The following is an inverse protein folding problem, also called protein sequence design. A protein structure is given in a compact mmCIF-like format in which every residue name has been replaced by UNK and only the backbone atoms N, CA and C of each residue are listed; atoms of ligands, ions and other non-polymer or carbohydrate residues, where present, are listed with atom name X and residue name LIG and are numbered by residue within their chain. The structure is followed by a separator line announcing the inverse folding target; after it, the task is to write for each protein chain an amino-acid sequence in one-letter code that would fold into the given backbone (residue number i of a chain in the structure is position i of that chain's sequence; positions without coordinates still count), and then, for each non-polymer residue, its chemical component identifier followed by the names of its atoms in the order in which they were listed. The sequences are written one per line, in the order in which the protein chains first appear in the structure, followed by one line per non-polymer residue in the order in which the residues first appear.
data_IF_144894768924
#
_entry.id   IF_144894768924
#
_cell.length_a   1.000
_cell.length_b   1.000
_cell.length_c   1.000
_cell.angle_alpha   90.00
_cell.angle_beta   90.00
_cell.angle_gamma   90.00
#
_symmetry.space_group_name_H-M   'P 1'
#
loop_
_entity.id
_entity.type
_entity.pdbx_description
1 polymer ?
#
# COMPACT_ATOMS: atom_id res chain seq x y z
N UNK A 1 2.19 6.07 -19.69
CA UNK A 1 3.52 5.53 -19.14
C UNK A 1 4.11 6.98 -18.32
N UNK A 2 3.82 7.93 -17.95
CA UNK A 2 4.69 9.15 -17.57
C UNK A 2 5.61 8.46 -16.67
N UNK A 3 6.72 8.45 -17.82
CA UNK A 3 8.28 8.60 -16.80
C UNK A 3 8.03 10.29 -16.65
N UNK A 4 7.78 9.97 -15.52
CA UNK A 4 8.35 11.96 -14.60
C UNK A 4 9.65 12.17 -14.58
N UNK A 5 10.58 13.07 -14.77
CA UNK A 5 11.77 12.94 -14.20
C UNK A 5 11.78 12.70 -12.74
N UNK A 6 12.17 11.85 -11.95
CA UNK A 6 12.37 12.18 -10.34
C UNK A 6 13.67 13.14 -9.84
N UNK A 7 12.73 14.40 -10.22
CA UNK A 7 13.61 15.73 -9.68
C UNK A 7 13.42 15.03 -7.70
N UNK A 8 14.71 15.32 -7.00
CA UNK A 8 14.54 15.05 -5.42
C UNK A 8 13.27 14.97 -5.36
N UNK A 9 12.56 13.98 -4.53
CA UNK A 9 11.47 14.08 -4.05
C UNK A 9 11.24 14.74 -2.68
N UNK A 10 10.87 16.37 -2.06
CA UNK A 10 10.82 16.89 -1.77
C UNK A 10 9.50 17.14 -1.03
N UNK A 11 9.47 16.66 0.52
CA UNK A 11 8.10 17.12 0.67
C UNK A 11 7.67 18.19 1.65
N UNK A 12 8.65 19.42 1.62
CA UNK A 12 8.40 20.45 2.15
C UNK A 12 6.66 20.94 1.73
N UNK A 13 6.65 20.88 0.33
CA UNK A 13 5.32 21.50 0.24
C UNK A 13 4.64 20.78 0.65
N UNK A 14 4.44 19.81 1.10
CA UNK A 14 3.18 18.58 1.30
C UNK A 14 3.03 19.09 2.92
N UNK A 15 4.54 19.35 3.52
CA UNK A 15 4.72 19.57 5.07
C UNK A 15 3.60 21.42 5.05
N UNK A 16 3.91 22.44 4.26
CA UNK A 16 3.18 23.65 3.85
C UNK A 16 1.73 23.44 4.18
N UNK A 17 1.34 22.36 2.91
CA UNK A 17 0.10 22.52 3.06
C UNK A 17 -0.73 21.84 3.79
N UNK A 18 -0.23 20.28 4.21
CA UNK A 18 -0.83 19.71 5.70
C UNK A 18 -1.15 20.26 6.76
N UNK A 19 0.33 20.65 7.01
CA UNK A 19 0.96 21.46 8.55
C UNK A 19 0.95 20.03 9.27
N UNK A 20 1.58 18.81 8.83
CA UNK A 20 2.14 17.79 8.87
C UNK A 20 3.80 17.68 8.59
N UNK A 21 4.52 17.52 9.81
CA UNK A 21 5.89 17.51 9.64
C UNK A 21 6.58 16.90 8.82
N UNK A 22 7.57 16.79 8.25
CA UNK A 22 8.52 16.05 7.20
C UNK A 22 8.88 14.79 7.84
N UNK A 23 9.22 15.07 9.01
CA UNK A 23 9.64 13.94 9.75
C UNK A 23 8.23 12.78 9.57
N UNK A 24 7.26 13.18 10.15
CA UNK A 24 6.21 12.40 9.78
C UNK A 24 5.48 11.67 8.71
N UNK A 25 5.63 12.75 7.43
CA UNK A 25 5.48 12.45 5.96
C UNK A 25 6.61 11.68 5.71
N UNK A 26 7.82 11.75 5.72
CA UNK A 26 8.88 10.67 5.50
C UNK A 26 8.57 9.22 6.06
N UNK A 27 7.78 9.44 7.60
CA UNK A 27 7.39 8.00 8.15
C UNK A 27 6.24 7.25 7.48
N UNK A 28 5.57 8.05 7.08
CA UNK A 28 4.71 7.33 5.97
C UNK A 28 5.41 6.69 4.74
N UNK A 29 6.16 6.86 4.13
CA UNK A 29 7.04 6.54 2.53
C UNK A 29 7.52 5.21 3.20
N UNK A 30 7.67 4.58 2.26
CA UNK A 30 9.04 3.50 2.40
C UNK A 30 10.35 3.65 2.62
N UNK A 31 11.09 4.91 2.19
CA UNK A 31 12.01 5.69 2.10
C UNK A 31 12.68 6.04 3.45
N UNK A 32 11.62 5.81 4.81
CA UNK A 32 12.25 6.14 5.85
C UNK A 32 13.27 5.07 6.60
N UNK A 33 12.65 4.07 6.31
CA UNK A 33 13.50 2.66 6.40
C UNK A 33 14.71 2.14 5.69
N UNK A 34 14.40 2.76 4.40
CA UNK A 34 15.55 2.45 3.51
C UNK A 34 17.35 3.31 3.87
N UNK A 35 16.93 4.46 4.56
CA UNK A 35 17.63 5.35 5.35
C UNK A 35 18.89 5.09 6.56
N UNK A 36 18.35 3.72 7.05
CA UNK A 36 18.95 2.78 8.67
C UNK A 36 20.10 2.01 7.44
N UNK A 37 21.35 2.72 7.13
CA UNK A 37 22.33 1.90 6.77
C UNK A 37 23.07 1.00 7.40
N UNK A 38 22.54 0.19 8.69
CA UNK A 38 23.51 -0.98 9.06
C UNK A 38 23.50 -1.92 8.98
N UNK A 39 22.34 -2.77 8.16
CA UNK A 39 22.36 -4.17 6.89
C UNK A 39 21.82 -3.65 5.69
N UNK A 40 22.13 -3.22 5.07
CA UNK A 40 22.04 -2.55 3.51
C UNK A 40 21.64 -3.93 2.72
N UNK A 41 22.50 -4.88 2.58
CA UNK A 41 22.30 -6.05 2.11
C UNK A 41 20.94 -6.60 2.31
N UNK A 42 20.55 -7.23 3.30
CA UNK A 42 19.36 -7.83 3.63
C UNK A 42 17.93 -6.78 3.63
N UNK A 43 17.85 -5.48 3.76
CA UNK A 43 17.23 -4.91 3.97
C UNK A 43 17.00 -4.57 2.42
N UNK A 44 17.86 -3.95 1.66
CA UNK A 44 17.50 -3.65 0.32
C UNK A 44 17.11 -5.41 -0.56
N UNK A 45 17.99 -6.17 -0.30
CA UNK A 45 17.44 -7.08 -1.35
C UNK A 45 15.97 -7.42 -1.22
N UNK A 46 15.46 -7.69 0.53
CA UNK A 46 14.42 -8.14 1.04
C UNK A 46 13.35 -7.18 0.97
N UNK A 47 13.50 -5.90 0.64
CA UNK A 47 12.57 -4.64 0.61
C UNK A 47 12.11 -4.68 -0.95
N UNK A 48 13.63 -4.84 -1.91
CA UNK A 48 13.56 -5.19 -3.23
C UNK A 48 12.82 -6.14 -3.76
N UNK A 49 12.85 -7.34 -3.34
CA UNK A 49 11.96 -8.70 -3.82
C UNK A 49 10.82 -9.02 -2.71
N UNK A 50 10.76 -8.20 -1.83
CA UNK A 50 9.61 -8.54 -0.48
C UNK A 50 8.72 -7.66 -0.43
N UNK A 51 8.67 -6.27 -1.26
CA UNK A 51 7.71 -5.48 -1.48
C UNK A 51 7.05 -5.93 -2.66
N UNK A 52 5.39 -6.07 -2.76
CA UNK A 52 4.42 -6.57 -3.69
C UNK A 52 4.01 -5.00 -4.44
N UNK A 53 4.52 -4.53 -5.48
CA UNK A 53 4.09 -3.22 -6.20
C UNK A 53 2.85 -3.76 -7.21
N UNK A 54 3.09 -4.46 -7.68
CA UNK A 54 2.14 -4.94 -8.94
C UNK A 54 0.42 -5.47 -7.91
N UNK A 55 0.29 -5.56 -7.48
CA UNK A 55 -0.95 -5.74 -6.74
C UNK A 55 -1.42 -5.17 -5.46
N UNK A 56 -2.30 -4.69 -4.84
CA UNK A 56 -2.35 -4.01 -3.92
C UNK A 56 -3.40 -5.15 -3.20
N UNK A 57 -2.72 -5.51 -1.97
CA UNK A 57 -3.96 -6.04 -1.01
C UNK A 57 -4.78 -5.48 -0.19
N UNK A 58 -5.54 -5.78 0.28
CA UNK A 58 -7.05 -5.42 0.59
C UNK A 58 -7.91 -5.94 2.07
N UNK A 59 -8.14 -5.48 2.84
CA UNK A 59 -9.22 -5.75 4.20
C UNK A 59 -10.36 -5.50 3.60
N UNK A 60 -11.61 -6.25 3.59
CA UNK A 60 -12.44 -5.86 2.96
C UNK A 60 -13.76 -4.52 4.30
N UNK A 61 -13.37 -5.55 5.09
CA UNK A 61 -13.45 -5.22 6.97
C UNK A 61 -13.31 -3.83 7.28
N UNK A 62 -12.12 -3.61 6.91
CA UNK A 62 -11.18 -1.60 6.88
C UNK A 62 -11.75 -0.90 6.32
N UNK A 63 -12.58 -0.94 5.36
CA UNK A 63 -13.70 0.01 4.39
C UNK A 63 -14.68 0.42 5.50
N UNK A 64 -15.05 -0.06 6.44
CA UNK A 64 -16.06 0.49 7.51
C UNK A 64 -15.70 1.18 8.63
N UNK A 65 -14.85 1.64 8.38
CA UNK A 65 -13.51 2.53 9.30
C UNK A 65 -13.57 4.18 8.03
N UNK A 66 -12.16 4.64 8.96
CA UNK A 66 -11.24 5.52 8.11
C UNK A 66 -10.07 4.70 7.17
N UNK A 67 -11.02 4.27 5.84
CA UNK A 67 -10.04 3.52 4.65
C UNK A 67 -8.97 4.79 4.75
N UNK A 68 -7.82 3.78 4.50
CA UNK A 68 -6.42 4.02 3.70
C UNK A 68 -6.10 2.83 3.69
N UNK A 69 -4.98 2.51 2.52
CA UNK A 69 -4.19 1.62 1.96
C UNK A 69 -2.72 1.44 3.51
N UNK A 70 -2.77 0.30 3.59
CA UNK A 70 -1.98 0.42 4.81
C UNK A 70 -0.67 0.09 4.18
N UNK A 71 1.37 0.22 5.02
CA UNK A 71 1.95 0.44 4.32
C UNK A 71 2.48 -1.14 4.16
N UNK A 72 2.10 -2.07 5.47
CA UNK A 72 2.37 -3.27 5.39
C UNK A 72 2.56 -4.25 4.90
N UNK A 73 0.91 -4.20 4.17
CA UNK A 73 -0.15 -4.99 3.52
C UNK A 73 0.93 -4.96 1.55
N UNK A 74 1.79 -3.98 1.63
CA UNK A 74 2.74 -4.24 0.16
C UNK A 74 3.48 -5.43 0.38
N UNK A 75 3.86 -5.49 1.97
CA UNK A 75 4.94 -6.74 2.00
C UNK A 75 4.31 -8.12 1.55
N UNK A 76 5.13 -8.72 0.83
CA UNK A 76 4.48 -10.50 -0.30
C UNK A 76 4.10 -10.96 0.87
N UNK A 77 4.84 -10.98 1.74
CA UNK A 77 4.72 -12.50 3.17
C UNK A 77 3.35 -11.90 4.18
N UNK A 78 3.18 -10.66 3.50
CA UNK A 78 1.98 -10.32 4.71
C UNK A 78 0.65 -10.96 4.25
N UNK A 79 -0.04 -11.74 4.25
CA UNK A 79 -1.01 -12.27 3.45
C UNK A 79 -2.37 -12.20 4.30
N UNK A 80 -2.32 -11.74 5.58
CA UNK A 80 -2.93 -11.51 6.55
C UNK A 80 -3.56 -9.94 7.23
N UNK A 81 -4.63 -9.44 7.36
CA UNK A 81 -4.77 -8.16 7.91
C UNK A 81 -4.76 -8.09 9.50
N UNK A 82 -3.74 -7.62 9.94
CA UNK A 82 -3.43 -7.74 11.77
C UNK A 82 -4.57 -7.06 12.24
N UNK A 83 -5.66 -6.05 11.93
CA UNK A 83 -6.33 -5.82 12.50
C UNK A 83 -7.88 -6.87 12.68
N UNK A 84 -8.07 -7.46 11.91
CA UNK A 84 -9.33 -8.31 11.72
C UNK A 84 -9.02 -9.87 11.23
N UNK A 85 -7.90 -10.14 11.07
CA UNK A 85 -7.55 -11.68 11.36
C UNK A 85 -8.12 -12.26 9.82
N UNK A 86 -8.16 -11.36 8.40
CA UNK A 86 -8.56 -11.96 7.44
C UNK A 86 -7.25 -12.09 6.19
N UNK A 87 -8.13 -13.00 5.52
CA UNK A 87 -6.66 -13.04 4.59
C UNK A 87 -7.28 -12.07 3.57
N UNK A 88 -6.00 -11.38 2.86
CA UNK A 88 -5.83 -9.68 2.09
C UNK A 88 -6.06 -10.10 0.52
N UNK A 89 -7.54 -9.77 -0.12
CA UNK A 89 -7.78 -9.99 -1.30
C UNK A 89 -6.95 -8.72 -2.18
N UNK A 90 -5.97 -9.79 -3.16
CA UNK A 90 -5.49 -8.92 -4.40
C UNK A 90 -6.18 -9.17 -5.68
N UNK A 91 -7.57 -9.39 -5.92
CA UNK A 91 -7.88 -9.99 -7.08
C UNK A 91 -9.41 -9.62 -6.86
N UNK A 92 -9.83 -8.84 -8.12
CA UNK A 92 -11.28 -8.14 -8.19
C UNK A 92 -12.26 -9.07 -9.07
N UNK A 93 -13.81 -9.91 -7.84
CA UNK A 93 -14.19 -10.52 -8.28
C UNK A 93 -14.84 -10.38 -9.56
N UNK A 94 -15.06 -9.30 -10.05
CA UNK A 94 -15.99 -8.55 -11.15
C UNK A 94 -15.15 -8.86 -12.71
N UNK A 95 -13.82 -8.52 -12.45
CA UNK A 95 -12.94 -8.70 -13.79
C UNK A 95 -11.49 -9.37 -13.79
N UNK A 96 -11.56 -10.45 -12.46
CA UNK A 96 -10.53 -11.60 -12.51
C UNK A 96 -8.90 -10.97 -12.39
N UNK A 97 -9.03 -9.72 -12.27
CA UNK A 97 -7.40 -8.81 -12.50
C UNK A 97 -7.27 -8.60 -11.25
N UNK A 98 -5.66 -8.36 -11.19
CA UNK A 98 -5.24 -8.06 -9.63
C UNK A 98 -5.68 -6.71 -9.56
N UNK A 99 -6.05 -6.67 -7.91
CA UNK A 99 -6.55 -4.59 -7.80
C UNK A 99 -4.84 -3.94 -8.19
N UNK A 100 -5.06 -3.22 -9.18
CA UNK A 100 -3.92 -2.13 -9.66
C UNK A 100 -3.79 -1.08 -8.17
N UNK A 101 -2.54 -1.39 -7.85
CA UNK A 101 -2.08 -0.02 -6.67
C UNK A 101 -2.33 1.78 -7.66
N UNK A 102 -2.24 1.69 -9.35
CA UNK A 102 -2.60 2.59 -9.66
C UNK A 102 -3.93 2.55 -9.77
N UNK A 103 -4.91 3.21 -9.43
CA UNK A 103 -6.27 3.29 -9.97
C UNK A 103 -7.00 4.49 -9.00
N UNK A 104 -8.16 4.90 -10.57
CA UNK A 104 -8.67 6.26 -9.69
C UNK A 104 -9.04 6.61 -8.40
N UNK A 105 -9.66 5.82 -7.65
CA UNK A 105 -9.85 5.65 -6.42
C UNK A 105 -9.48 4.51 -5.38
N UNK A 106 -9.34 4.38 -4.34
CA UNK A 106 -8.71 3.59 -3.15
C UNK A 106 -10.04 2.51 -3.19
N UNK A 107 -11.10 3.14 -2.94
CA UNK A 107 -12.38 2.96 -3.15
C UNK A 107 -12.95 1.72 -3.98
N UNK A 108 -12.68 1.93 -5.00
CA UNK A 108 -12.72 1.10 -6.75
C UNK A 108 -11.96 0.40 -7.11
N UNK A 109 -12.10 -0.72 -8.06
CA UNK A 109 -11.46 -1.73 -8.88
C UNK A 109 -11.40 -0.24 -10.18
N UNK A 110 -10.11 -0.63 -11.02
CA UNK A 110 -10.62 0.05 -12.60
C UNK A 110 -11.69 -0.47 -13.02
N UNK A 111 -12.46 -1.62 -12.53
CA UNK A 111 -13.31 -1.82 -13.91
C UNK A 111 -14.68 -1.23 -13.12
N UNK A 112 -14.85 -0.24 -11.62
CA UNK A 112 -15.51 0.27 -11.38
C UNK A 112 -16.01 -0.46 -9.91
N UNK A 113 -15.89 -2.01 -9.81
CA UNK A 113 -16.33 -2.61 -8.33
C UNK A 113 -16.01 -2.03 -7.45
N UNK A 114 -16.98 -1.68 -6.26
CA UNK A 114 -16.36 -1.12 -4.87
C UNK A 114 -15.94 -2.62 -4.31
N UNK A 115 -14.59 -2.19 -3.74
CA UNK A 115 -13.87 -3.04 -3.04
C UNK A 115 -14.23 -3.45 -1.82
N UNK A 116 -14.93 -2.47 -0.89
CA UNK A 116 -15.80 -2.64 0.28
C UNK A 116 -17.07 -3.97 0.12
N UNK A 117 -17.09 -4.68 -1.19
CA UNK A 117 -18.08 -5.60 -1.61
C UNK A 117 -17.10 -7.03 -1.48
N UNK A 118 -15.61 -6.70 -1.37
CA UNK A 118 -14.88 -8.57 -2.02
C UNK A 118 -15.56 -8.94 -0.65
N UNK A 119 -15.57 -10.18 -0.82
CA UNK A 119 -15.91 -11.27 0.21
C UNK A 119 -15.11 -11.02 1.25
N UNK A 120 -14.70 -11.97 2.40
CA UNK A 120 -13.97 -12.34 3.47
C UNK A 120 -13.88 -13.80 3.77
N UNK A 121 -12.36 -13.98 4.12
CA UNK A 121 -12.04 -15.24 4.52
C UNK A 121 -11.57 -15.33 5.84
N UNK A 122 -11.30 -16.03 6.77
CA UNK A 122 -11.03 -16.06 8.18
C UNK A 122 -9.75 -17.07 8.00
N UNK A 123 -8.93 -16.00 8.88
CA UNK A 123 -7.68 -17.27 9.26
C UNK A 123 -8.38 -18.30 10.11
N UNK A 124 -8.24 -19.53 10.07
CA UNK A 124 -8.41 -20.52 10.93
C UNK A 124 -7.31 -20.95 12.35
#
# INVERSE_FOLDING_TARGET
MVRGDAGKISLELLSNITGITERELWSMTFNDKIMDTTNLGFIRTGFKLGINSYADKICPACFNGNFYQKKIWNYTVNVICPIHNLYLVNECPRCNSKISPIRKTLKKCNCGFELKLLDHVKVE
#
